data_IF_817946995359
#
_entry.id   IF_817946995359
#
_cell.length_a   1.000
_cell.length_b   1.000
_cell.length_c   1.000
_cell.angle_alpha   90.00
_cell.angle_beta   90.00
_cell.angle_gamma   90.00
#
_symmetry.space_group_name_H-M   'P 1'
#
loop_
_entity.id
_entity.type
_entity.pdbx_description
1 polymer ?
#
# COMPACT_ATOMS: atom_id res chain seq x y z
N UNK A 1 -19.23 -35.48 -6.52
CA UNK A 1 -19.71 -35.54 -5.63
C UNK A 1 -19.34 -35.53 -4.24
N UNK A 2 -18.57 -34.56 -3.67
CA UNK A 2 -18.00 -35.00 -2.77
C UNK A 2 -17.81 -33.34 -1.74
N UNK A 3 -19.08 -33.64 -0.74
CA UNK A 3 -19.44 -33.21 0.42
C UNK A 3 -18.14 -32.62 1.07
N UNK A 4 -17.44 -31.66 1.23
CA UNK A 4 -15.96 -31.28 1.96
C UNK A 4 -17.01 -30.95 3.27
N UNK A 5 -16.89 -31.81 4.64
CA UNK A 5 -17.22 -31.87 5.96
C UNK A 5 -16.20 -30.68 5.82
N UNK A 6 -17.21 -29.59 6.38
CA UNK A 6 -16.17 -28.42 7.64
C UNK A 6 -15.96 -29.29 8.76
N UNK A 7 -14.37 -29.18 8.78
CA UNK A 7 -13.68 -29.61 10.23
C UNK A 7 -14.60 -28.05 11.22
N UNK A 8 -15.35 -28.67 11.88
CA UNK A 8 -15.93 -27.91 13.12
C UNK A 8 -14.81 -28.36 14.20
N UNK A 9 -13.82 -27.03 14.57
CA UNK A 9 -13.14 -27.68 15.48
C UNK A 9 -13.34 -27.92 16.83
N UNK A 10 -13.39 -29.06 17.31
CA UNK A 10 -14.06 -29.13 18.94
C UNK A 10 -13.71 -27.98 19.52
N UNK A 11 -14.65 -27.89 20.65
CA UNK A 11 -14.56 -26.73 21.11
C UNK A 11 -13.35 -27.03 22.15
N UNK A 12 -12.56 -25.55 22.67
CA UNK A 12 -11.07 -25.90 23.26
C UNK A 12 -11.57 -25.74 24.54
N UNK A 13 -11.02 -26.93 25.25
CA UNK A 13 -11.78 -27.45 26.48
C UNK A 13 -10.06 -26.93 27.30
N UNK A 14 -10.43 -26.44 28.82
CA UNK A 14 -9.10 -26.39 29.34
C UNK A 14 -9.31 -27.68 30.70
N UNK A 15 -8.22 -28.61 30.58
CA UNK A 15 -8.53 -29.61 31.57
C UNK A 15 -9.88 -30.32 31.15
N UNK A 16 -10.38 -30.61 30.09
CA UNK A 16 -11.51 -31.31 29.75
C UNK A 16 -12.97 -30.90 30.10
N UNK A 17 -13.16 -29.80 30.83
CA UNK A 17 -13.89 -28.98 30.96
C UNK A 17 -14.89 -27.99 29.76
N UNK A 18 -15.53 -28.27 29.03
CA UNK A 18 -16.42 -27.04 28.13
C UNK A 18 -16.19 -26.04 29.05
N UNK A 19 -15.91 -25.07 28.55
CA UNK A 19 -15.65 -23.22 28.76
C UNK A 19 -16.57 -22.26 28.10
N UNK A 20 -17.28 -22.01 29.11
CA UNK A 20 -18.29 -20.88 28.36
C UNK A 20 -17.52 -19.33 28.43
N UNK A 21 -18.03 -18.18 27.66
CA UNK A 21 -17.42 -17.16 27.02
C UNK A 21 -17.49 -16.51 28.78
N UNK A 22 -18.26 -16.95 29.48
CA UNK A 22 -18.14 -16.37 30.71
C UNK A 22 -16.45 -16.88 31.61
N UNK A 23 -16.27 -18.04 31.48
CA UNK A 23 -15.45 -19.31 32.04
C UNK A 23 -14.24 -18.48 31.79
N UNK A 24 -13.88 -18.25 30.20
CA UNK A 24 -12.79 -18.18 29.25
C UNK A 24 -12.04 -16.07 29.74
N UNK A 25 -13.42 -15.47 29.78
CA UNK A 25 -12.42 -13.88 30.45
C UNK A 25 -12.29 -14.35 31.98
N UNK A 26 -13.26 -15.24 32.57
CA UNK A 26 -12.42 -15.27 34.20
C UNK A 26 -10.94 -15.95 34.43
N UNK A 27 -10.88 -16.89 33.48
CA UNK A 27 -9.58 -17.64 33.38
C UNK A 27 -8.40 -16.79 32.53
N UNK A 28 -8.97 -16.06 31.91
CA UNK A 28 -8.06 -15.25 31.22
C UNK A 28 -7.26 -14.07 32.30
N UNK A 29 -8.64 -13.47 33.50
CA UNK A 29 -8.16 -12.55 34.26
C UNK A 29 -6.72 -12.88 34.74
N UNK A 30 -6.95 -14.23 35.48
CA UNK A 30 -6.66 -14.51 36.67
C UNK A 30 -5.05 -14.79 35.91
N UNK A 31 -4.65 -15.26 34.50
CA UNK A 31 -3.33 -15.12 33.60
C UNK A 31 -2.61 -14.16 32.90
N UNK A 32 -2.95 -12.86 32.87
CA UNK A 32 -2.63 -12.03 32.33
C UNK A 32 -2.74 -10.98 33.51
N UNK A 33 -1.42 -10.02 33.87
CA UNK A 33 -0.84 -9.46 34.47
C UNK A 33 -1.69 -7.86 33.91
N UNK A 34 -2.25 -7.68 32.13
CA UNK A 34 -1.62 -6.60 31.86
C UNK A 34 -3.67 -6.97 30.75
N UNK A 35 -4.30 -6.32 31.14
CA UNK A 35 -5.67 -6.20 30.25
C UNK A 35 -5.53 -5.92 28.82
N UNK A 36 -4.34 -5.32 28.65
CA UNK A 36 -4.31 -5.00 27.00
C UNK A 36 -3.35 -6.37 26.72
N UNK A 37 -2.97 -7.35 26.56
CA UNK A 37 -2.94 -8.46 26.04
C UNK A 37 -3.62 -9.82 26.04
N UNK A 38 -4.41 -9.51 27.25
CA UNK A 38 -6.22 -10.37 27.43
C UNK A 38 -6.92 -10.31 26.72
N UNK A 39 -7.26 -8.63 26.32
CA UNK A 39 -8.76 -8.51 25.14
C UNK A 39 -8.66 -8.95 23.64
N UNK A 40 -7.23 -8.95 23.20
CA UNK A 40 -6.80 -9.73 21.88
C UNK A 40 -7.04 -11.25 21.84
N UNK A 41 -6.68 -11.85 23.12
CA UNK A 41 -6.32 -13.01 23.48
C UNK A 41 -7.57 -13.93 24.03
N UNK A 42 -8.47 -13.10 24.01
CA UNK A 42 -10.37 -13.28 24.29
C UNK A 42 -10.93 -12.89 23.27
N UNK A 43 -10.34 -12.46 22.58
CA UNK A 43 -11.24 -12.00 21.18
C UNK A 43 -10.71 -13.41 19.88
N UNK A 44 -9.13 -13.79 20.25
CA UNK A 44 -8.85 -15.03 19.24
C UNK A 44 -9.59 -15.86 19.71
N UNK A 45 -10.20 -16.41 20.99
CA UNK A 45 -10.76 -17.31 21.63
C UNK A 45 -12.07 -17.84 20.87
N UNK A 46 -12.60 -16.76 20.81
CA UNK A 46 -14.02 -16.54 19.76
C UNK A 46 -13.73 -17.39 18.04
N UNK A 47 -12.58 -17.13 17.72
CA UNK A 47 -12.22 -18.22 16.50
C UNK A 47 -13.06 -17.62 15.08
N UNK A 48 -13.74 -17.00 14.43
CA UNK A 48 -13.84 -16.72 13.44
C UNK A 48 -15.68 -16.11 13.21
N UNK A 49 -16.02 -16.18 14.53
CA UNK A 49 -17.05 -15.30 15.04
C UNK A 49 -16.70 -13.61 15.13
N UNK A 50 -17.56 -13.05 14.06
CA UNK A 50 -17.35 -12.05 13.52
C UNK A 50 -18.20 -10.94 14.57
N UNK A 51 -19.83 -11.72 15.18
CA UNK A 51 -20.75 -10.90 16.03
C UNK A 51 -20.29 -10.88 17.43
N UNK A 52 -19.50 -11.87 17.86
CA UNK A 52 -19.06 -12.20 19.06
C UNK A 52 -17.92 -11.29 19.16
N UNK A 53 -16.92 -10.68 18.12
CA UNK A 53 -15.71 -10.28 18.36
C UNK A 53 -15.67 -8.87 18.40
N UNK A 54 -16.75 -8.21 17.56
CA UNK A 54 -17.74 -7.15 17.22
C UNK A 54 -18.47 -6.73 18.74
N UNK A 55 -19.17 -7.19 19.20
CA UNK A 55 -19.85 -7.06 20.23
C UNK A 55 -18.35 -6.70 21.21
N UNK A 56 -17.84 -6.97 22.24
CA UNK A 56 -16.89 -7.74 22.35
C UNK A 56 -15.47 -6.43 22.69
N UNK A 57 -15.17 -6.34 21.65
CA UNK A 57 -14.62 -4.84 20.69
C UNK A 57 -15.24 -3.77 21.10
N UNK A 58 -16.92 -3.61 21.27
CA UNK A 58 -17.65 -2.10 20.99
C UNK A 58 -17.77 -1.97 23.20
N UNK A 59 -18.27 -3.65 23.36
CA UNK A 59 -18.09 -3.76 25.41
C UNK A 59 -16.84 -2.36 25.81
N UNK A 60 -16.04 -3.28 24.98
CA UNK A 60 -14.68 -2.96 25.70
C UNK A 60 -13.81 -1.79 25.43
N UNK A 61 -14.18 -1.21 24.46
CA UNK A 61 -13.97 0.45 23.18
C UNK A 61 -14.43 1.48 24.72
N UNK A 62 -15.90 1.11 25.57
CA UNK A 62 -16.02 2.29 26.14
C UNK A 62 -15.90 1.62 27.80
N UNK A 63 -15.00 1.15 27.43
CA UNK A 63 -14.80 0.21 29.58
C UNK A 63 -13.79 1.75 29.82
N UNK A 64 -14.14 1.82 31.62
CA UNK A 64 -13.68 3.25 32.84
C UNK A 64 -12.15 2.69 32.51
N UNK A 65 -11.77 1.59 32.82
CA UNK A 65 -10.03 1.40 32.80
C UNK A 65 -9.48 1.11 31.45
N UNK A 66 -7.91 2.02 31.38
CA UNK A 66 -7.74 2.08 30.07
C UNK A 66 -7.15 0.85 29.45
N UNK A 67 -6.50 0.23 29.82
CA UNK A 67 -5.91 -0.87 29.13
C UNK A 67 -6.84 -1.85 28.62
N UNK A 68 -8.01 -1.90 28.80
CA UNK A 68 -9.11 -2.59 28.67
C UNK A 68 -9.38 -1.63 27.14
N UNK A 69 -9.95 -0.47 26.86
CA UNK A 69 -10.06 0.26 25.91
C UNK A 69 -8.74 0.07 24.80
N UNK A 70 -7.67 0.15 25.38
CA UNK A 70 -6.23 -0.31 24.48
C UNK A 70 -6.51 -1.61 23.87
N UNK A 71 -6.74 -2.76 24.50
CA UNK A 71 -6.66 -3.85 23.61
C UNK A 71 -7.97 -4.63 22.69
N UNK A 72 -9.10 -3.22 23.07
CA UNK A 72 -10.11 -3.21 22.35
C UNK A 72 -9.87 -2.79 21.60
N UNK A 73 -9.41 -1.90 20.72
CA UNK A 73 -9.06 -0.99 19.95
C UNK A 73 -7.90 -2.16 18.83
N UNK A 74 -7.12 -2.53 19.84
CA UNK A 74 -6.27 -3.80 18.93
C UNK A 74 -6.94 -4.80 18.64
N UNK A 75 -8.34 -5.45 19.14
CA UNK A 75 -9.26 -6.30 18.38
C UNK A 75 -10.05 -5.25 17.52
N UNK A 76 -10.67 -4.51 17.54
CA UNK A 76 -11.56 -3.22 16.65
C UNK A 76 -10.84 -3.45 15.21
N UNK A 77 -9.39 -3.33 15.14
CA UNK A 77 -8.47 -3.07 14.08
C UNK A 77 -8.67 -4.42 13.52
N UNK A 78 -8.23 -5.61 14.27
CA UNK A 78 -8.26 -6.85 13.43
C UNK A 78 -9.88 -7.19 13.08
N UNK A 79 -10.71 -6.77 13.54
CA UNK A 79 -12.17 -7.05 13.34
C UNK A 79 -12.73 -6.19 11.81
N UNK A 80 -11.82 -5.29 12.31
CA UNK A 80 -12.13 -4.21 10.63
C UNK A 80 -11.27 -4.50 9.75
N UNK A 81 -10.19 -5.12 10.23
CA UNK A 81 -9.06 -5.88 8.84
C UNK A 81 -9.79 -6.99 7.89
N UNK A 82 -11.07 -7.87 9.08
CA UNK A 82 -11.24 -9.01 8.55
C UNK A 82 -12.72 -8.91 7.89
N UNK A 83 -13.27 -8.28 7.97
CA UNK A 83 -14.60 -8.14 7.72
C UNK A 83 -15.37 -6.51 7.30
N UNK A 84 -15.69 -6.07 6.18
CA UNK A 84 -15.87 -4.99 5.83
C UNK A 84 -17.47 -4.63 6.50
N UNK A 85 -18.04 -5.01 6.57
CA UNK A 85 -19.83 -4.74 7.35
C UNK A 85 -19.46 -4.03 9.19
N UNK A 86 -18.16 -4.73 9.76
CA UNK A 86 -17.60 -4.23 10.92
C UNK A 86 -17.10 -2.88 10.98
N UNK A 87 -17.00 -1.93 9.67
CA UNK A 87 -16.19 -0.62 9.49
C UNK A 87 -17.40 0.64 10.25
N UNK A 88 -18.35 0.42 9.67
CA UNK A 88 -19.67 1.39 10.01
C UNK A 88 -20.12 1.14 11.21
N UNK A 89 -20.02 -0.32 12.03
CA UNK A 89 -20.52 -0.35 13.30
C UNK A 89 -19.38 -0.27 14.56
N UNK A 90 -17.93 -0.37 14.17
CA UNK A 90 -16.66 0.06 15.22
C UNK A 90 -16.22 1.30 14.96
N UNK A 91 -16.31 2.08 13.78
CA UNK A 91 -16.02 3.21 13.49
C UNK A 91 -16.13 4.22 14.72
N UNK A 92 -17.94 4.11 14.94
CA UNK A 92 -17.81 5.07 15.69
C UNK A 92 -17.40 5.22 17.05
N UNK A 93 -17.32 4.13 18.13
CA UNK A 93 -17.09 3.80 19.52
C UNK A 93 -15.45 4.51 18.93
N UNK A 94 -14.63 3.74 18.06
CA UNK A 94 -13.67 4.16 17.75
C UNK A 94 -12.83 5.46 18.03
N UNK A 95 -13.47 6.14 17.31
CA UNK A 95 -13.52 7.80 17.20
C UNK A 95 -13.74 8.29 18.55
N UNK A 96 -14.67 7.69 19.33
CA UNK A 96 -14.78 8.44 20.71
C UNK A 96 -13.64 8.28 21.47
N UNK A 97 -12.77 7.76 21.14
CA UNK A 97 -11.07 7.22 21.95
C UNK A 97 -9.84 8.85 21.28
N UNK A 98 -10.59 9.45 19.96
CA UNK A 98 -9.57 10.51 19.76
C UNK A 98 -9.47 11.64 21.13
N UNK A 99 -10.51 11.28 21.59
CA UNK A 99 -10.23 12.20 23.08
C UNK A 99 -10.04 11.34 24.50
N UNK A 100 -9.64 10.34 24.36
CA UNK A 100 -9.25 9.80 25.61
C UNK A 100 -8.73 9.86 26.33
N UNK A 101 -8.40 9.39 27.55
CA UNK A 101 -7.35 10.30 28.68
C UNK A 101 -5.90 10.02 28.19
N UNK A 102 -5.61 9.04 27.50
CA UNK A 102 -4.50 8.10 27.48
C UNK A 102 -3.92 8.54 25.83
N UNK A 103 -2.65 9.23 25.81
CA UNK A 103 -2.14 9.34 24.60
C UNK A 103 -2.14 8.15 23.75
N UNK A 104 -1.25 7.28 23.78
CA UNK A 104 -1.24 6.28 22.78
C UNK A 104 -2.86 5.47 22.21
N UNK A 105 -3.87 5.29 22.96
CA UNK A 105 -5.20 5.35 22.93
C UNK A 105 -5.74 6.32 21.53
N UNK A 106 -5.27 7.66 22.20
CA UNK A 106 -5.73 8.77 20.92
C UNK A 106 -5.00 8.84 19.39
N UNK A 107 -3.29 7.94 19.59
CA UNK A 107 -3.00 7.57 18.66
C UNK A 107 -3.34 6.47 17.92
N UNK A 108 -3.35 5.39 18.68
CA UNK A 108 -4.26 4.29 17.99
C UNK A 108 -5.96 4.35 17.58
N UNK A 109 -6.76 5.57 18.03
CA UNK A 109 -8.00 5.68 17.65
C UNK A 109 -7.67 6.25 16.21
N UNK A 110 -6.61 7.47 16.23
CA UNK A 110 -6.36 8.09 14.73
C UNK A 110 -5.45 7.09 13.71
N UNK A 111 -4.94 5.75 13.67
CA UNK A 111 -4.51 4.98 12.88
C UNK A 111 -5.59 4.33 12.55
N UNK A 112 -6.50 3.47 13.28
CA UNK A 112 -7.32 2.93 12.69
C UNK A 112 -9.03 3.74 11.36
N UNK A 113 -8.76 5.21 12.30
CA UNK A 113 -9.88 6.15 11.44
C UNK A 113 -9.10 6.22 10.16
N UNK A 114 -7.46 6.50 9.97
CA UNK A 114 -6.75 6.55 8.61
C UNK A 114 -6.72 5.36 8.25
N UNK A 115 -6.60 4.13 8.42
CA UNK A 115 -6.77 2.70 7.96
C UNK A 115 -7.81 3.00 6.90
N UNK A 116 -8.76 2.98 7.42
CA UNK A 116 -10.39 2.97 6.98
C UNK A 116 -10.47 4.13 5.84
N UNK A 117 -9.89 5.11 5.64
CA UNK A 117 -9.99 6.15 4.52
C UNK A 117 -10.95 6.69 4.43
N UNK A 118 -11.58 6.77 3.79
CA UNK A 118 -13.08 7.80 3.17
C UNK A 118 -13.94 7.15 4.16
N UNK A 119 -14.51 5.62 4.88
CA UNK A 119 -14.95 5.58 5.87
C UNK A 119 -15.46 5.97 7.03
N UNK A 120 -13.83 7.16 7.27
CA UNK A 120 -13.77 7.90 8.35
C UNK A 120 -13.61 9.36 8.78
N UNK A 121 -14.18 9.71 7.26
CA UNK A 121 -14.59 11.02 6.97
C UNK A 121 -15.39 11.50 7.84
N UNK A 122 -16.52 11.27 8.42
CA UNK A 122 -17.47 11.91 9.25
C UNK A 122 -16.61 12.23 10.74
N UNK A 123 -15.22 11.52 11.22
CA UNK A 123 -14.45 12.13 12.34
C UNK A 123 -13.15 12.68 11.91
N UNK A 124 -13.05 13.53 10.93
CA UNK A 124 -12.32 14.64 10.49
C UNK A 124 -12.26 15.68 11.05
N UNK A 125 -13.36 16.07 11.54
CA UNK A 125 -12.82 17.33 12.67
C UNK A 125 -12.21 16.50 13.88
N UNK A 126 -12.46 15.75 14.66
CA UNK A 126 -11.39 14.81 15.77
C UNK A 126 -10.20 14.95 15.47
N UNK A 127 -9.60 14.61 14.04
CA UNK A 127 -8.44 14.12 13.66
C UNK A 127 -7.93 15.73 13.43
N UNK A 128 -8.79 16.33 12.93
CA UNK A 128 -8.02 17.80 12.92
C UNK A 128 -7.70 18.51 14.28
N UNK A 129 -8.31 18.21 15.35
CA UNK A 129 -8.07 18.80 16.75
C UNK A 129 -6.85 17.81 16.99
N UNK A 130 -6.70 16.71 16.61
CA UNK A 130 -5.06 16.47 17.04
C UNK A 130 -4.02 17.04 16.50
N UNK A 131 -4.53 17.52 15.59
CA UNK A 131 -3.22 17.88 14.40
C UNK A 131 -2.59 19.37 15.03
N UNK A 132 -3.61 20.06 15.58
CA UNK A 132 -3.01 21.45 15.93
C UNK A 132 -4.00 21.92 17.29
N UNK A 133 -4.14 20.78 18.01
CA UNK A 133 -4.96 21.47 19.64
C UNK A 133 -3.66 21.36 20.13
N UNK A 134 -4.12 20.97 22.03
CA UNK A 134 -3.20 20.89 22.94
C UNK A 134 -2.54 19.75 23.16
N UNK A 135 -2.69 19.10 22.27
CA UNK A 135 -1.63 17.43 21.95
C UNK A 135 -0.57 17.40 22.48
N UNK A 136 -0.05 17.03 22.95
CA UNK A 136 1.68 17.08 23.81
C UNK A 136 2.14 15.63 22.93
N UNK A 137 1.64 14.73 23.03
CA UNK A 137 1.87 13.47 21.88
C UNK A 137 2.50 13.67 21.06
N UNK A 138 3.45 13.78 20.54
CA UNK A 138 3.77 13.89 19.10
C UNK A 138 3.89 12.94 17.84
N UNK A 139 3.23 11.45 18.34
CA UNK A 139 3.05 10.44 17.41
C UNK A 139 1.38 10.62 17.52
N UNK A 140 0.73 10.87 18.32
CA UNK A 140 -0.56 11.13 17.85
C UNK A 140 -0.83 12.08 16.84
N UNK A 141 -0.36 13.38 17.21
CA UNK A 141 -0.03 14.65 16.09
C UNK A 141 -0.10 13.74 14.80
N UNK A 142 1.65 13.05 14.85
CA UNK A 142 1.84 12.35 13.50
C UNK A 142 0.76 11.61 12.91
N UNK A 143 0.23 10.50 13.68
CA UNK A 143 -1.08 9.97 13.07
C UNK A 143 -2.24 10.51 12.79
N UNK A 144 -2.51 11.37 13.28
CA UNK A 144 -3.41 12.32 12.74
C UNK A 144 -3.12 13.17 11.40
N UNK A 145 -1.91 13.48 11.34
CA UNK A 145 -1.58 14.02 9.97
C UNK A 145 -2.16 12.72 9.20
N UNK A 146 -1.35 11.72 8.99
CA UNK A 146 -1.21 10.86 7.90
C UNK A 146 -3.08 10.44 7.60
N UNK A 147 -3.61 10.74 9.19
CA UNK A 147 -4.71 10.18 8.94
C UNK A 147 -5.71 11.48 7.61
N UNK A 148 -5.68 12.64 7.92
CA UNK A 148 -5.95 12.98 7.44
C UNK A 148 -5.63 13.41 6.20
N UNK A 149 -4.31 13.01 5.81
CA UNK A 149 -3.47 13.24 4.30
C UNK A 149 -4.49 11.98 3.56
N UNK A 150 -4.50 10.89 3.97
CA UNK A 150 -5.47 9.69 3.52
C UNK A 150 -6.62 10.62 3.47
N UNK A 151 -7.31 11.11 3.97
CA UNK A 151 -8.70 11.70 3.70
C UNK A 151 -8.76 12.64 3.00
N UNK A 152 -8.03 13.15 2.10
CA UNK A 152 -7.55 13.94 1.13
C UNK A 152 -8.19 15.71 1.61
N UNK A 153 -7.83 15.19 3.29
CA UNK A 153 -8.36 16.56 3.72
C UNK A 153 -7.26 17.95 4.27
N UNK A 154 -7.31 19.09 3.59
CA UNK A 154 -6.58 20.09 3.67
C UNK A 154 -6.21 20.38 4.68
N UNK A 155 -6.77 20.12 5.99
CA UNK A 155 -6.35 20.89 7.11
C UNK A 155 -5.02 19.86 7.37
N UNK A 156 -4.81 19.22 6.98
CA UNK A 156 -2.93 18.65 7.04
C UNK A 156 -2.28 19.34 6.92
N UNK A 157 -2.48 19.87 5.69
CA UNK A 157 -0.70 20.63 4.50
C UNK A 157 -0.36 21.74 5.64
N UNK A 158 -0.91 22.34 6.21
CA UNK A 158 -0.25 23.56 7.52
C UNK A 158 0.55 22.59 8.36
N UNK A 159 0.40 21.52 9.28
CA UNK A 159 0.99 20.26 10.01
C UNK A 159 2.18 19.51 9.34
N UNK A 160 2.23 19.21 8.03
CA UNK A 160 3.03 18.78 6.86
C UNK A 160 3.68 19.84 6.78
N UNK A 161 3.67 20.83 6.20
CA UNK A 161 4.68 21.90 5.58
C UNK A 161 5.35 22.30 6.85
N UNK A 162 4.89 22.23 7.68
CA UNK A 162 5.74 22.50 9.34
C UNK A 162 6.86 21.48 9.49
N UNK A 163 6.34 20.61 9.27
CA UNK A 163 7.15 19.20 9.57
C UNK A 163 8.07 19.04 8.70
N UNK A 164 7.72 19.04 7.36
CA UNK A 164 8.69 19.39 6.32
C UNK A 164 9.49 20.56 6.16
N UNK A 165 9.45 21.72 7.06
CA UNK A 165 10.59 22.80 6.89
C UNK A 165 11.28 22.84 8.59
N UNK A 166 11.07 22.02 9.66
CA UNK A 166 10.89 21.81 10.80
C UNK A 166 12.28 20.64 10.71
N UNK A 167 13.02 20.42 12.02
CA UNK A 167 13.63 20.02 12.27
C UNK A 167 13.24 18.51 12.37
N UNK A 168 11.98 18.07 13.16
CA UNK A 168 11.25 16.92 13.29
C UNK A 168 11.03 16.89 12.12
N UNK A 169 10.67 15.63 11.16
CA UNK A 169 9.88 15.18 10.32
C UNK A 169 8.45 14.61 10.60
N UNK A 170 8.84 13.83 11.60
CA UNK A 170 7.71 13.21 12.30
C UNK A 170 7.52 11.49 11.67
N UNK A 171 7.83 11.09 10.35
CA UNK A 171 7.54 10.02 9.78
C UNK A 171 9.17 9.48 9.30
N UNK A 172 8.70 8.02 9.04
CA UNK A 172 9.43 7.18 9.09
C UNK A 172 10.20 7.68 7.23
N UNK A 173 11.33 7.23 7.06
CA UNK A 173 11.81 7.58 5.53
C UNK A 173 11.85 6.35 5.15
N UNK A 174 11.78 5.06 5.44
CA UNK A 174 11.47 3.63 4.81
C UNK A 174 10.03 3.03 5.52
N UNK A 175 9.23 2.35 4.43
CA UNK A 175 8.20 1.57 4.93
C UNK A 175 9.12 0.19 5.59
N UNK A 176 8.36 0.05 6.67
CA UNK A 176 9.38 -0.66 7.78
C UNK A 176 7.80 -2.08 7.74
N UNK A 177 7.92 -3.07 7.42
CA UNK A 177 7.03 -4.45 7.15
C UNK A 177 7.52 -5.13 8.43
N UNK A 178 7.79 -4.99 9.54
CA UNK A 178 8.13 -5.91 10.95
C UNK A 178 6.94 -6.13 11.38
N UNK A 179 6.77 -7.06 12.13
CA UNK A 179 5.78 -8.23 12.81
C UNK A 179 4.86 -7.14 13.58
N UNK A 180 3.79 -7.23 13.60
CA UNK A 180 3.10 -6.05 14.80
C UNK A 180 2.88 -4.27 14.55
N UNK A 181 1.72 -4.17 13.71
CA UNK A 181 1.11 -2.40 12.67
C UNK A 181 0.90 -2.20 14.01
N UNK A 182 1.24 -2.40 15.00
CA UNK A 182 1.11 -1.22 16.30
C UNK A 182 2.19 0.02 16.43
N UNK A 183 3.21 -0.39 16.33
CA UNK A 183 4.69 0.05 16.57
C UNK A 183 4.90 1.15 15.34
N UNK A 184 4.47 1.10 14.33
CA UNK A 184 5.30 1.38 13.66
C UNK A 184 5.08 3.12 13.32
N UNK A 185 5.94 4.04 12.86
CA UNK A 185 6.06 5.22 12.35
C UNK A 185 5.61 5.16 10.71
N UNK A 186 4.29 5.52 10.77
CA UNK A 186 4.02 5.77 9.14
C UNK A 186 5.09 6.34 8.55
N UNK A 187 5.06 6.19 7.43
CA UNK A 187 6.10 6.21 5.93
C UNK A 187 5.52 7.67 5.83
N UNK A 188 6.74 8.52 5.34
CA UNK A 188 6.83 10.23 5.08
C UNK A 188 5.74 9.86 2.95
N UNK A 189 6.21 8.96 2.38
CA UNK A 189 5.60 8.32 1.52
C UNK A 189 4.12 8.27 1.63
N UNK A 190 3.92 6.92 2.22
CA UNK A 190 2.22 6.70 2.97
C UNK A 190 1.76 8.21 3.67
N UNK A 191 1.90 8.72 3.45
CA UNK A 191 1.64 9.91 4.46
C UNK A 191 1.70 11.39 3.09
N UNK A 192 2.52 11.83 2.52
CA UNK A 192 2.18 12.40 1.21
C UNK A 192 2.07 12.18 0.04
N UNK A 193 2.06 10.85 -0.66
CA UNK A 193 1.96 10.08 -2.00
C UNK A 193 -0.19 10.39 -1.91
N UNK A 194 -0.69 10.22 -1.45
CA UNK A 194 -2.21 10.72 -1.53
C UNK A 194 -2.41 12.43 -0.86
N UNK A 195 -1.54 13.35 -1.15
CA UNK A 195 -1.61 14.58 -1.40
C UNK A 195 -0.99 15.45 -2.87
N UNK A 196 -1.07 14.50 -3.72
CA UNK A 196 -0.57 14.89 -5.23
C UNK A 196 -1.33 16.03 -5.41
N UNK A 197 -2.95 16.06 -5.72
CA UNK A 197 -3.55 17.14 -5.69
C UNK A 197 -3.54 18.50 -5.24
N UNK A 198 -2.47 18.49 -4.05
CA UNK A 198 -2.54 19.41 -2.72
C UNK A 198 -0.69 20.11 -3.04
N UNK A 199 0.13 19.29 -4.29
CA UNK A 199 1.25 19.42 -4.38
C UNK A 199 2.08 21.11 -4.47
N UNK A 200 0.87 22.10 -4.91
CA UNK A 200 1.21 23.81 -4.91
C UNK A 200 1.59 23.86 -3.10
N UNK A 201 1.17 23.63 -2.38
CA UNK A 201 0.82 24.21 -1.41
C UNK A 201 2.13 23.79 -0.39
N UNK A 202 2.77 22.16 -0.85
CA UNK A 202 3.57 21.18 -0.24
C UNK A 202 4.96 21.16 -1.14
N UNK A 203 5.35 22.10 -1.99
CA UNK A 203 6.28 22.16 -3.21
C UNK A 203 7.63 22.99 -2.56
N UNK A 204 7.39 24.14 -2.10
CA UNK A 204 8.48 24.66 -1.25
C UNK A 204 8.73 24.20 -0.16
N UNK A 205 8.21 24.30 0.78
CA UNK A 205 8.81 22.95 1.88
C UNK A 205 9.18 21.66 1.84
N UNK A 206 8.89 21.21 0.85
CA UNK A 206 9.89 19.50 0.10
C UNK A 206 11.07 20.12 -0.87
N UNK A 207 11.07 21.22 -1.63
CA UNK A 207 12.18 21.17 -2.21
C UNK A 207 12.95 22.31 -1.66
N UNK A 208 12.92 22.71 -0.43
CA UNK A 208 13.44 23.35 0.89
C UNK A 208 14.49 22.72 1.58
N UNK A 209 13.48 21.42 1.75
CA UNK A 209 13.82 20.31 2.63
C UNK A 209 14.57 19.14 1.83
N UNK A 210 14.33 18.89 0.56
CA UNK A 210 15.54 18.40 -0.34
C UNK A 210 16.73 18.98 -0.76
N UNK A 211 16.77 20.04 -0.59
CA UNK A 211 18.10 20.68 -0.80
C UNK A 211 18.85 21.02 0.05
N UNK A 212 18.02 21.05 1.67
CA UNK A 212 19.06 21.07 2.79
C UNK A 212 19.48 19.48 3.31
N UNK A 213 18.89 18.42 2.44
CA UNK A 213 18.67 16.46 3.11
C UNK A 213 20.39 16.85 2.73
N UNK A 214 20.58 15.93 3.87
CA UNK A 214 22.35 15.64 3.93
C UNK A 214 22.52 13.72 3.60
N UNK A 215 21.63 13.36 4.31
CA UNK A 215 21.61 11.93 4.62
C UNK A 215 20.53 11.53 3.47
N UNK A 216 21.34 9.92 3.13
CA UNK A 216 20.81 9.06 1.53
C UNK A 216 19.48 9.15 1.61
N UNK A 217 19.00 8.31 3.26
CA UNK A 217 17.60 7.72 3.16
C UNK A 217 16.79 8.87 3.13
N UNK A 218 16.75 10.06 3.10
CA UNK A 218 15.95 11.34 3.57
C UNK A 218 15.91 12.29 2.33
N UNK A 219 17.06 11.66 1.19
CA UNK A 219 16.86 12.14 -0.24
C UNK A 219 16.24 11.60 -0.93
N UNK A 220 16.39 9.84 -0.69
CA UNK A 220 15.24 9.09 -1.17
C UNK A 220 14.48 8.85 -1.31
N UNK A 221 13.54 9.11 0.31
CA UNK A 221 12.03 9.30 0.50
C UNK A 221 11.83 10.64 0.21
N UNK A 222 11.90 11.70 -0.13
CA UNK A 222 12.18 12.60 -0.53
C UNK A 222 11.67 12.64 -2.27
N UNK A 223 12.70 11.74 -2.76
CA UNK A 223 12.72 11.55 -4.43
C UNK A 223 11.23 10.91 -4.80
N UNK A 224 11.24 9.71 -3.88
CA UNK A 224 10.04 8.59 -3.80
C UNK A 224 8.75 9.43 -3.75
N UNK A 225 8.42 10.22 -3.19
CA UNK A 225 7.55 11.42 -2.94
C UNK A 225 7.11 12.03 -4.03
N UNK A 226 8.59 12.80 -4.95
CA UNK A 226 8.12 13.43 -6.11
C UNK A 226 7.65 12.61 -7.15
N UNK A 227 8.46 10.96 -6.80
CA UNK A 227 8.16 9.95 -7.74
C UNK A 227 6.43 10.22 -7.73
N UNK A 228 5.85 10.03 -6.87
CA UNK A 228 4.63 9.49 -6.54
C UNK A 228 3.44 10.32 -7.08
N UNK A 229 4.34 11.81 -7.14
CA UNK A 229 3.56 13.52 -7.68
C UNK A 229 3.56 13.25 -8.82
N UNK A 230 4.44 13.14 -9.95
CA UNK A 230 4.58 12.81 -10.97
C UNK A 230 4.89 14.13 -11.60
N UNK A 231 3.66 14.72 -12.59
CA UNK A 231 4.19 15.49 -13.28
C UNK A 231 3.60 17.15 -12.47
N UNK A 232 3.39 16.87 -11.42
CA UNK A 232 2.75 17.67 -10.60
C UNK A 232 4.20 18.57 -9.28
N UNK A 233 5.00 17.69 -9.82
CA UNK A 233 6.69 17.56 -8.73
C UNK A 233 7.23 18.16 -9.69
N UNK A 234 7.08 19.13 -11.06
CA UNK A 234 7.68 19.62 -12.12
C UNK A 234 8.36 21.10 -11.71
N UNK A 235 8.10 21.44 -10.29
CA UNK A 235 9.12 22.39 -10.17
C UNK A 235 9.90 22.14 -9.05
N UNK A 236 10.02 21.09 -9.04
CA UNK A 236 11.16 20.53 -7.98
C UNK A 236 12.25 19.73 -8.69
N UNK A 237 12.19 19.85 -10.08
CA UNK A 237 13.12 20.22 -11.17
C UNK A 237 14.88 20.40 -10.97
N UNK A 238 14.99 21.57 -10.56
CA UNK A 238 16.35 22.54 -10.06
C UNK A 238 16.93 21.80 -8.59
N UNK A 239 15.71 21.15 -8.13
CA UNK A 239 17.00 20.23 -6.97
C UNK A 239 16.83 19.23 -7.21
N UNK A 240 16.39 18.48 -8.04
CA UNK A 240 16.78 17.14 -8.44
C UNK A 240 17.81 16.89 -9.03
N UNK A 241 18.16 18.17 -10.00
CA UNK A 241 19.58 17.55 -10.79
C UNK A 241 21.10 17.83 -10.44
N UNK A 242 20.84 18.77 -8.84
CA UNK A 242 22.24 18.23 -8.11
C UNK A 242 22.23 16.77 -7.71
N UNK A 243 21.65 16.42 -7.17
CA UNK A 243 21.47 14.81 -6.84
C UNK A 243 21.87 13.64 -7.72
N UNK A 244 21.71 13.98 -9.25
CA UNK A 244 22.20 13.24 -10.22
C UNK A 244 23.85 13.05 -10.01
N UNK A 245 24.70 13.69 -9.19
CA UNK A 245 26.30 13.68 -8.74
C UNK A 245 26.16 12.83 -7.71
N UNK A 246 25.04 12.42 -7.33
CA UNK A 246 24.96 11.72 -5.29
C UNK A 246 24.75 10.56 -5.20
N UNK A 247 24.85 10.02 -4.55
CA UNK A 247 24.90 8.42 -4.13
C UNK A 247 22.70 7.90 -4.39
N UNK A 248 22.11 9.52 -4.27
CA UNK A 248 21.13 9.79 -4.45
C UNK A 248 20.17 9.38 -6.18
N UNK A 249 21.54 9.61 -7.01
CA UNK A 249 20.99 9.71 -8.60
C UNK A 249 19.99 8.72 -9.07
N UNK A 250 19.87 7.08 -8.70
CA UNK A 250 18.78 6.54 -8.99
C UNK A 250 17.01 6.74 -8.89
N UNK A 251 17.16 7.52 -7.62
CA UNK A 251 16.01 7.88 -7.32
C UNK A 251 15.35 9.33 -7.48
N UNK A 252 16.77 10.32 -7.76
CA UNK A 252 16.43 11.59 -8.53
C UNK A 252 16.13 11.47 -10.09
N UNK A 253 16.92 10.58 -10.97
CA UNK A 253 16.40 10.02 -12.25
C UNK A 253 14.68 9.49 -12.15
N UNK A 254 14.73 8.94 -11.39
CA UNK A 254 13.50 8.25 -11.59
C UNK A 254 12.21 9.19 -11.26
N UNK A 255 12.63 10.20 -10.24
CA UNK A 255 11.91 11.38 -10.41
C UNK A 255 11.36 12.13 -11.34
N UNK A 256 12.61 12.75 -12.17
CA UNK A 256 12.41 13.03 -13.21
C UNK A 256 12.07 12.27 -14.14
N UNK A 257 12.27 11.26 -14.23
CA UNK A 257 11.62 10.41 -15.54
C UNK A 257 10.06 10.46 -15.56
N UNK A 258 9.37 10.59 -14.43
CA UNK A 258 7.97 10.54 -13.91
C UNK A 258 7.32 11.94 -13.72
N UNK A 259 8.04 13.18 -13.64
CA UNK A 259 7.88 14.54 -14.08
C UNK A 259 7.29 14.32 -15.40
N UNK A 260 8.51 13.86 -16.47
CA UNK A 260 8.10 13.47 -17.80
C UNK A 260 8.85 15.02 -18.46
N UNK A 261 7.60 15.84 -19.36
CA UNK A 261 8.22 16.66 -20.59
C UNK A 261 9.23 17.94 -19.85
N UNK A 262 8.70 18.31 -18.73
CA UNK A 262 9.23 19.45 -18.18
C UNK A 262 10.67 19.15 -17.44
N UNK A 263 11.01 17.71 -17.08
CA UNK A 263 12.32 17.34 -16.84
C UNK A 263 13.31 17.52 -17.91
N UNK A 264 12.56 16.16 -19.17
CA UNK A 264 13.71 16.46 -19.97
C UNK A 264 14.21 17.32 -21.07
N UNK A 265 13.14 18.60 -20.74
CA UNK A 265 13.75 19.89 -21.18
C UNK A 265 15.24 20.23 -20.88
N UNK A 266 14.98 19.84 -18.97
CA UNK A 266 16.18 20.40 -18.09
C UNK A 266 17.12 20.15 -18.30
N UNK A 267 17.34 18.32 -18.36
CA UNK A 267 18.40 17.50 -18.19
C UNK A 267 19.30 17.36 -19.47
N UNK A 268 20.31 17.57 -19.57
CA UNK A 268 21.28 17.61 -20.91
C UNK A 268 21.68 16.64 -21.13
N UNK A 269 21.17 15.78 -22.28
CA UNK A 269 21.47 14.53 -22.46
C UNK A 269 22.61 13.78 -22.35
N UNK A 270 23.91 14.55 -22.64
CA UNK A 270 25.22 13.87 -22.82
C UNK A 270 25.31 13.33 -20.94
N UNK A 271 24.70 14.63 -19.99
CA UNK A 271 25.21 14.11 -18.77
C UNK A 271 24.46 12.72 -18.06
N UNK A 272 23.29 12.39 -18.88
CA UNK A 272 22.05 11.84 -18.40
C UNK A 272 23.02 10.32 -19.05
N UNK A 273 23.48 10.61 -20.29
CA UNK A 273 24.75 9.58 -21.05
C UNK A 273 25.89 8.19 -20.27
N UNK A 274 26.59 10.09 -19.73
CA UNK A 274 27.50 9.43 -18.43
C UNK A 274 27.23 9.10 -17.37
N UNK A 275 26.27 9.21 -17.02
CA UNK A 275 25.51 8.72 -16.04
C UNK A 275 24.99 7.20 -16.14
N UNK A 276 24.64 6.98 -17.31
CA UNK A 276 24.09 5.29 -17.13
C UNK A 276 25.22 4.76 -17.95
N UNK A 277 26.53 5.31 -18.33
CA UNK A 277 27.80 4.78 -18.60
C UNK A 277 28.73 4.88 -17.48
N UNK A 278 28.37 5.30 -16.48
CA UNK A 278 29.24 5.23 -15.55
C UNK A 278 28.67 4.39 -14.19
N UNK A 279 27.15 3.90 -14.57
CA UNK A 279 26.68 2.85 -13.65
C UNK A 279 26.51 1.35 -14.19
N UNK A 280 27.76 0.73 -14.84
CA UNK A 280 27.94 -0.35 -15.54
C UNK A 280 27.10 -1.79 -15.25
N UNK A 281 27.72 -1.68 -13.54
CA UNK A 281 27.84 -3.06 -12.61
C UNK A 281 26.42 -3.16 -11.76
N UNK A 282 26.08 -1.65 -11.21
CA UNK A 282 24.45 -1.33 -10.43
C UNK A 282 23.60 -2.09 -10.49
N UNK A 283 22.98 -2.89 -9.49
CA UNK A 283 21.54 -3.58 -9.32
C UNK A 283 20.82 -2.22 -9.92
N UNK A 284 20.81 -1.46 -9.62
CA UNK A 284 19.69 -0.22 -10.37
C UNK A 284 19.93 0.27 -11.56
N UNK A 285 21.13 -0.59 -12.73
CA UNK A 285 21.62 -0.22 -14.12
C UNK A 285 20.13 -0.15 -14.66
N UNK A 286 18.86 -1.57 -14.63
CA UNK A 286 18.00 -1.24 -15.43
C UNK A 286 16.76 -0.09 -15.24
N UNK A 287 16.51 0.44 -13.91
CA UNK A 287 16.07 1.63 -14.15
C UNK A 287 16.16 2.84 -14.43
N UNK A 288 18.35 2.98 -14.19
CA UNK A 288 18.60 4.70 -14.76
C UNK A 288 18.36 4.42 -15.91
N UNK A 289 18.55 3.28 -17.30
CA UNK A 289 18.01 3.24 -18.70
C UNK A 289 16.73 3.07 -18.87
N UNK A 290 15.64 3.20 -18.35
CA UNK A 290 14.21 2.75 -18.74
C UNK A 290 14.30 4.51 -18.24
N UNK A 291 14.97 5.06 -17.04
CA UNK A 291 14.18 6.91 -16.94
C UNK A 291 14.93 7.29 -17.94
N UNK A 292 16.35 6.66 -18.56
CA UNK A 292 16.82 7.83 -19.78
C UNK A 292 16.20 7.60 -20.99
N UNK A 293 15.62 6.45 -21.46
CA UNK A 293 14.59 5.87 -22.29
C UNK A 293 12.73 6.95 -21.98
N UNK A 294 12.85 7.08 -21.03
CA UNK A 294 11.57 7.76 -20.60
C UNK A 294 11.50 9.56 -21.28
N UNK A 295 12.81 9.90 -20.63
CA UNK A 295 13.59 11.42 -21.00
C UNK A 295 13.89 11.80 -22.12
N UNK A 296 14.57 10.39 -23.22
CA UNK A 296 15.00 10.92 -24.50
C UNK A 296 14.15 10.52 -25.27
N UNK A 297 13.44 9.84 -25.06
CA UNK A 297 12.90 8.46 -26.31
C UNK A 297 13.53 7.56 -26.54
N UNK A 298 15.05 7.91 -26.73
CA UNK A 298 15.87 6.56 -26.76
C UNK A 298 15.68 4.73 -25.97
N UNK A 299 15.57 4.02 -26.61
CA UNK A 299 15.11 2.69 -26.14
C UNK A 299 16.70 2.19 -25.75
N UNK A 300 17.41 1.94 -27.01
CA UNK A 300 18.63 1.49 -27.13
C UNK A 300 19.42 1.14 -25.84
N UNK A 301 19.59 2.15 -24.91
CA UNK A 301 20.43 1.81 -23.70
C UNK A 301 19.63 1.19 -22.55
N UNK A 302 18.24 0.86 -22.97
CA UNK A 302 17.46 -0.17 -21.83
C UNK A 302 17.97 -1.60 -22.46
N UNK A 303 17.74 -1.45 -23.43
CA UNK A 303 17.81 -2.70 -23.96
C UNK A 303 18.64 -3.35 -24.20
N UNK A 304 20.07 -2.91 -24.44
CA UNK A 304 21.87 -3.12 -24.42
C UNK A 304 21.90 -3.98 -22.71
N UNK A 305 21.08 -3.54 -22.07
CA UNK A 305 21.12 -3.97 -20.36
C UNK A 305 20.14 -5.19 -20.37
N UNK A 306 18.95 -4.84 -20.47
CA UNK A 306 18.02 -5.60 -20.31
C UNK A 306 17.75 -7.45 -21.17
N UNK A 307 18.54 -7.24 -21.90
CA UNK A 307 18.80 -8.58 -22.88
C UNK A 307 19.50 -9.60 -22.19
N UNK A 308 21.08 -9.21 -21.67
CA UNK A 308 21.49 -10.10 -21.44
C UNK A 308 21.70 -10.88 -20.08
N UNK A 309 20.37 -9.53 -18.97
CA UNK A 309 20.11 -9.95 -18.03
C UNK A 309 18.62 -11.02 -18.29
N UNK A 310 18.04 -11.05 -19.61
CA UNK A 310 16.94 -11.37 -19.62
C UNK A 310 17.04 -13.73 -19.43
N UNK A 311 18.20 -13.87 -19.93
CA UNK A 311 18.63 -15.34 -19.63
C UNK A 311 18.71 -15.55 -18.20
N UNK A 312 19.29 -14.61 -17.17
CA UNK A 312 20.07 -14.87 -15.61
C UNK A 312 18.51 -15.10 -15.08
N UNK A 313 18.30 -16.54 -14.01
CA UNK A 313 17.46 -16.84 -13.40
C UNK A 313 17.00 -15.80 -12.33
N UNK A 314 17.70 -14.44 -11.85
CA UNK A 314 17.52 -13.77 -10.92
C UNK A 314 17.04 -12.22 -11.15
N UNK A 315 15.98 -11.60 -11.12
CA UNK A 315 15.93 -10.18 -12.15
C UNK A 315 14.79 -10.56 -13.08
N UNK A 316 14.62 -12.01 -13.90
CA UNK A 316 14.12 -11.75 -15.27
C UNK A 316 12.55 -11.07 -15.25
N UNK A 317 12.16 -11.34 -13.60
CA UNK A 317 10.66 -10.51 -13.64
C UNK A 317 10.97 -9.25 -13.34
N UNK A 318 11.70 -8.72 -13.58
CA UNK A 318 12.03 -6.84 -13.55
C UNK A 318 11.89 -6.76 -15.26
N UNK A 319 13.31 -7.61 -15.59
CA UNK A 319 13.66 -7.43 -17.04
C UNK A 319 12.06 -7.46 -18.00
N UNK A 320 11.38 -8.30 -18.06
CA UNK A 320 10.38 -8.35 -18.59
C UNK A 320 9.01 -6.96 -18.41
N UNK A 321 9.44 -6.65 -16.79
CA UNK A 321 8.25 -5.38 -16.61
C UNK A 321 9.11 -4.37 -17.27
N UNK A 322 10.57 -4.03 -17.50
CA UNK A 322 10.76 -2.91 -18.51
C UNK A 322 10.78 -3.21 -19.20
N UNK A 323 10.89 -4.31 -20.34
CA UNK A 323 10.28 -4.48 -21.55
C UNK A 323 8.92 -4.76 -21.87
N UNK A 324 8.25 -4.54 -21.38
CA UNK A 324 6.55 -3.93 -21.12
C UNK A 324 6.71 -2.38 -21.49
N UNK A 325 7.50 -1.70 -20.48
CA UNK A 325 6.95 -0.57 -20.30
C UNK A 325 7.53 0.36 -21.84
N UNK A 326 8.78 -0.38 -22.13
CA UNK A 326 9.38 -0.12 -23.62
C UNK A 326 7.96 0.46 -24.75
N UNK A 327 7.08 -0.89 -24.49
CA UNK A 327 6.20 -1.37 -25.56
C UNK A 327 6.76 -1.92 -27.15
N UNK A 328 6.26 -1.24 -27.89
CA UNK A 328 6.49 -1.46 -29.48
C UNK A 328 7.92 -1.96 -29.77
N UNK A 329 8.39 -0.59 -28.98
CA UNK A 329 10.16 -0.83 -29.16
C UNK A 329 10.52 -2.11 -28.98
N UNK A 330 9.94 -2.86 -27.79
CA UNK A 330 10.72 -4.22 -27.57
C UNK A 330 10.02 -5.29 -28.03
N UNK A 331 9.32 -5.15 -29.62
CA UNK A 331 8.19 -6.32 -30.16
C UNK A 331 9.54 -7.14 -30.59
N UNK A 332 10.62 -7.04 -30.96
CA UNK A 332 11.75 -8.45 -30.88
C UNK A 332 11.78 -9.64 -30.05
N UNK A 333 11.16 -8.98 -29.15
CA UNK A 333 11.37 -9.92 -27.87
C UNK A 333 10.26 -10.81 -27.35
N UNK A 334 9.20 -10.65 -28.08
CA UNK A 334 7.65 -10.79 -27.79
C UNK A 334 7.66 -12.17 -27.60
N UNK A 335 8.28 -13.11 -28.34
CA UNK A 335 8.52 -14.66 -28.36
C UNK A 335 9.09 -15.05 -27.44
N UNK A 336 10.08 -14.29 -26.78
CA UNK A 336 10.62 -14.39 -26.05
C UNK A 336 10.11 -14.89 -24.30
N UNK A 337 8.93 -13.43 -24.43
CA UNK A 337 8.60 -13.11 -22.96
C UNK A 337 7.36 -14.48 -23.04
N UNK A 338 6.28 -14.53 -24.53
CA UNK A 338 5.67 -16.09 -24.70
C UNK A 338 6.31 -17.27 -23.68
N UNK A 339 7.09 -17.38 -24.48
CA UNK A 339 7.73 -18.81 -24.08
C UNK A 339 8.00 -18.49 -22.04
N UNK A 340 8.05 -17.74 -21.80
CA UNK A 340 7.80 -17.95 -20.12
C UNK A 340 6.78 -18.15 -19.37
N UNK A 341 5.53 -17.73 -19.82
CA UNK A 341 4.29 -18.01 -19.77
C UNK A 341 3.91 -19.45 -19.56
N UNK A 342 4.08 -20.52 -19.81
CA UNK A 342 3.38 -21.62 -19.49
C UNK A 342 4.52 -22.14 -18.16
N UNK A 343 5.78 -21.89 -17.67
CA UNK A 343 6.38 -22.02 -16.58
C UNK A 343 6.07 -21.86 -15.49
N UNK A 344 5.27 -20.80 -15.15
CA UNK A 344 4.64 -19.88 -13.94
C UNK A 344 3.10 -19.91 -13.96
N UNK A 345 2.58 -19.92 -13.07
CA UNK A 345 1.05 -19.83 -12.53
C UNK A 345 0.62 -19.03 -12.67
N UNK A 346 1.58 -18.47 -10.85
CA UNK A 346 1.64 -17.62 -9.68
C UNK A 346 2.69 -16.87 -9.68
N UNK A 347 1.85 -15.37 -8.94
CA UNK A 347 3.32 -14.72 -8.56
C UNK A 347 3.51 -13.50 -9.89
N UNK A 348 4.53 -13.00 -9.59
CA UNK A 348 5.02 -12.02 -10.66
C UNK A 348 5.14 -11.97 -11.72
N UNK A 349 5.96 -12.91 -12.04
CA UNK A 349 6.46 -13.60 -13.19
C UNK A 349 4.98 -13.73 -14.99
N UNK A 350 4.04 -14.00 -14.27
CA UNK A 350 2.62 -14.35 -15.55
C UNK A 350 2.29 -13.15 -15.33
N UNK A 351 1.80 -11.97 -14.17
CA UNK A 351 2.04 -10.82 -14.68
C UNK A 351 2.28 -10.01 -15.59
N UNK A 352 3.56 -9.98 -15.36
CA UNK A 352 4.79 -9.14 -15.90
C UNK A 352 4.76 -9.43 -17.45
N UNK A 353 4.62 -11.07 -17.95
CA UNK A 353 4.60 -11.24 -18.98
C UNK A 353 3.16 -11.15 -19.61
N UNK A 354 2.38 -11.43 -19.48
CA UNK A 354 1.06 -11.04 -19.55
C UNK A 354 0.81 -9.54 -19.83
N UNK A 355 1.25 -8.44 -19.05
CA UNK A 355 0.90 -7.10 -19.51
C UNK A 355 2.23 -6.36 -20.52
N UNK A 356 3.48 -6.94 -20.64
CA UNK A 356 4.43 -7.08 -21.63
C UNK A 356 3.97 -6.92 -23.36
N UNK A 357 3.39 -8.30 -23.13
CA UNK A 357 3.01 -8.97 -24.31
C UNK A 357 2.09 -8.14 -24.57
N UNK A 358 0.68 -7.67 -24.18
CA UNK A 358 -0.09 -6.43 -24.54
C UNK A 358 0.23 -5.43 -24.95
N UNK A 359 1.06 -4.47 -23.98
CA UNK A 359 1.96 -3.21 -24.33
C UNK A 359 2.83 -3.68 -25.44
N UNK A 360 3.31 -4.24 -25.69
CA UNK A 360 4.13 -4.53 -26.93
C UNK A 360 3.35 -4.83 -28.53
N UNK A 361 3.00 -6.27 -28.25
CA UNK A 361 2.00 -6.23 -29.61
C UNK A 361 0.36 -5.47 -29.67
N UNK A 362 -0.04 -5.21 -28.50
CA UNK A 362 -1.34 -4.72 -28.64
C UNK A 362 -2.58 -5.22 -28.52
N UNK A 363 -2.28 -6.96 -28.91
CA UNK A 363 -3.07 -7.68 -28.66
C UNK A 363 -3.26 -8.96 -27.16
N UNK A 364 -4.56 -8.80 -26.90
CA UNK A 364 -5.17 -9.09 -25.43
C UNK A 364 -5.36 -10.54 -25.31
N UNK A 365 -5.23 -11.47 -26.56
CA UNK A 365 -5.41 -12.78 -26.71
C UNK A 365 -4.69 -14.11 -25.96
N UNK A 366 -3.29 -13.50 -25.37
CA UNK A 366 -2.09 -13.95 -24.67
C UNK A 366 -2.41 -13.16 -23.17
N UNK A 367 -2.34 -12.41 -23.20
CA UNK A 367 -2.34 -11.05 -21.78
C UNK A 367 -3.41 -11.69 -21.03
N UNK A 368 -4.78 -12.08 -21.60
CA UNK A 368 -6.03 -12.06 -21.09
C UNK A 368 -5.83 -13.34 -19.94
N UNK A 369 -6.18 -14.46 -20.81
CA UNK A 369 -5.45 -16.13 -19.51
C UNK A 369 -4.45 -15.54 -18.81
N UNK A 370 -3.39 -14.77 -19.04
CA UNK A 370 -2.32 -15.08 -18.01
C UNK A 370 -3.22 -14.54 -16.58
N UNK A 371 -3.71 -13.00 -16.99
CA UNK A 371 -4.03 -12.35 -15.86
C UNK A 371 -5.07 -13.08 -15.19
N UNK A 372 -6.16 -13.50 -15.63
CA UNK A 372 -7.11 -14.56 -15.08
C UNK A 372 -6.66 -15.39 -14.78
N UNK A 373 -5.64 -15.95 -14.92
CA UNK A 373 -4.81 -16.85 -13.93
C UNK A 373 -4.43 -16.53 -12.12
N UNK A 374 -4.16 -15.63 -12.28
CA UNK A 374 -4.03 -14.86 -11.34
C UNK A 374 -5.20 -14.45 -9.97
N UNK A 375 -6.44 -14.23 -10.41
CA UNK A 375 -7.30 -14.70 -9.89
C UNK A 375 -7.84 -15.64 -9.24
N UNK A 376 -7.21 -16.57 -9.32
CA UNK A 376 -7.51 -17.92 -8.25
C UNK A 376 -7.17 -17.79 -7.26
N UNK A 377 -6.36 -17.19 -6.59
CA UNK A 377 -6.63 -16.80 -4.86
C UNK A 377 -7.78 -16.39 -4.60
N UNK A 378 -8.12 -15.27 -5.43
CA UNK A 378 -9.60 -14.92 -5.04
C UNK A 378 -10.66 -15.92 -4.94
N UNK A 379 -11.22 -17.00 -5.97
CA UNK A 379 -11.63 -17.96 -6.01
C UNK A 379 -11.60 -18.88 -4.89
N UNK A 380 -10.64 -18.92 -5.08
CA UNK A 380 -10.17 -20.25 -3.71
C UNK A 380 -10.42 -19.44 -2.43
N UNK A 381 -10.90 -18.44 -2.23
CA UNK A 381 -11.58 -17.72 -0.54
C UNK A 381 -9.60 -17.64 -0.21
N UNK A 382 -8.71 -17.77 -0.83
CA UNK A 382 -7.17 -17.58 -0.41
C UNK A 382 -6.54 -15.74 -0.36
N UNK A 383 -5.71 -14.98 -0.16
CA UNK A 383 -5.60 -14.21 -0.03
C UNK A 383 -5.29 -13.51 -0.88
N UNK A 384 -5.66 -11.88 -1.05
CA UNK A 384 -5.28 -11.85 -2.83
C UNK A 384 -3.64 -11.22 -2.40
N UNK A 385 -2.58 -11.68 -3.50
CA UNK A 385 -1.49 -11.24 -3.32
C UNK A 385 -1.45 -9.64 -4.08
N UNK A 386 -0.21 -8.63 -3.75
CA UNK A 386 -0.10 -7.42 -4.77
C UNK A 386 -0.33 -7.66 -6.22
N UNK A 387 -0.21 -8.76 -6.73
CA UNK A 387 0.30 -9.27 -7.78
C UNK A 387 -1.24 -9.43 -8.88
N UNK A 388 -2.32 -9.71 -7.26
CA UNK A 388 -3.80 -9.99 -7.75
C UNK A 388 -4.12 -8.64 -8.28
N UNK A 389 -4.21 -7.65 -6.86
CA UNK A 389 -4.81 -6.46 -7.45
C UNK A 389 -4.06 -5.70 -8.56
N UNK A 390 -3.17 -5.98 -9.04
CA UNK A 390 -2.34 -5.38 -10.38
C UNK A 390 -3.33 -5.98 -11.31
N UNK A 391 -3.22 -7.42 -11.43
CA UNK A 391 -3.61 -8.34 -12.44
C UNK A 391 -5.33 -7.73 -12.77
N UNK A 392 -6.20 -7.63 -11.55
CA UNK A 392 -7.78 -6.85 -11.65
C UNK A 392 -7.67 -5.56 -12.45
N UNK A 393 -6.31 -4.58 -11.94
CA UNK A 393 -5.95 -3.31 -12.61
C UNK A 393 -5.83 -2.91 -13.81
N UNK A 394 -4.89 -4.59 -14.44
CA UNK A 394 -4.75 -4.28 -16.16
C UNK A 394 -5.73 -4.84 -16.84
N UNK A 395 -6.43 -5.61 -15.99
CA UNK A 395 -7.58 -6.08 -16.49
C UNK A 395 -8.76 -5.34 -16.87
N UNK A 396 -8.76 -4.07 -16.22
CA UNK A 396 -9.36 -2.70 -16.35
C UNK A 396 -9.10 -2.13 -17.52
N UNK A 397 -7.76 -1.83 -17.78
CA UNK A 397 -7.29 -1.34 -18.91
C UNK A 397 -7.51 -1.85 -20.36
N UNK A 398 -7.30 -3.41 -20.63
CA UNK A 398 -7.76 -4.04 -21.14
C UNK A 398 -9.16 -3.61 -21.98
N UNK A 399 -9.79 -3.59 -20.86
CA UNK A 399 -11.45 -3.94 -20.97
C UNK A 399 -12.20 -4.77 -21.48
N UNK A 400 -13.05 -4.69 -22.43
CA UNK A 400 -14.02 -5.72 -22.69
C UNK A 400 -13.30 -7.19 -23.36
N UNK A 401 -12.70 -7.18 -23.86
CA UNK A 401 -11.57 -8.30 -23.86
C UNK A 401 -11.50 -9.23 -22.70
N UNK A 402 -11.51 -8.38 -21.63
CA UNK A 402 -11.20 -9.01 -20.14
C UNK A 402 -12.29 -9.64 -19.66
N UNK A 403 -13.72 -9.36 -20.21
CA UNK A 403 -15.32 -9.31 -19.28
C UNK A 403 -15.58 -11.27 -19.18
N UNK A 404 -14.26 -12.32 -19.43
CA UNK A 404 -14.61 -13.48 -18.31
C UNK A 404 -13.60 -13.18 -16.60
N UNK A 405 -13.39 -11.71 -16.45
CA UNK A 405 -13.03 -11.54 -15.53
C UNK A 405 -14.93 -11.40 -14.06
N UNK A 406 -15.89 -11.00 -14.91
CA UNK A 406 -16.61 -10.61 -14.47
C UNK A 406 -17.40 -11.26 -13.02
N UNK A 407 -17.33 -12.46 -13.56
CA UNK A 407 -18.08 -13.17 -12.05
C UNK A 407 -17.29 -13.55 -11.26
N UNK A 408 -15.75 -13.49 -11.12
CA UNK A 408 -14.78 -13.88 -9.98
C UNK A 408 -14.86 -12.40 -9.43
N UNK A 409 -15.05 -11.11 -9.94
CA UNK A 409 -14.89 -10.14 -9.54
C UNK A 409 -15.99 -9.64 -8.99
N UNK A 410 -17.53 -9.90 -9.34
CA UNK A 410 -18.71 -9.67 -8.56
C UNK A 410 -18.29 -10.28 -7.43
N UNK A 411 -17.87 -11.37 -7.32
CA UNK A 411 -18.28 -12.31 -5.80
C UNK A 411 -16.96 -11.76 -4.99
N UNK A 412 -15.70 -11.31 -5.24
CA UNK A 412 -15.44 -10.83 -4.41
C UNK A 412 -16.17 -9.31 -3.58
N UNK A 413 -16.79 -8.73 -4.57
CA UNK A 413 -17.59 -7.45 -4.04
C UNK A 413 -18.60 -7.58 -3.54
N UNK A 414 -19.03 -8.80 -3.17
CA UNK A 414 -20.21 -9.38 -2.56
C UNK A 414 -19.94 -10.18 -1.10
N UNK A 415 -18.78 -10.43 -0.82
CA UNK A 415 -17.84 -10.63 0.23
C UNK A 415 -17.91 -10.07 1.21
N UNK A 416 -18.48 -10.14 2.56
CA UNK A 416 -18.11 -9.63 3.91
C UNK A 416 -16.77 -9.89 4.02
N UNK A 417 -15.87 -11.01 3.99
CA UNK A 417 -14.44 -11.24 4.42
C UNK A 417 -13.38 -10.69 3.40
N UNK A 418 -12.68 -9.90 4.21
CA UNK A 418 -11.59 -8.96 3.32
C UNK A 418 -10.75 -10.38 2.71
N UNK A 419 -10.59 -10.28 0.98
CA UNK A 419 -9.60 -11.60 0.89
C UNK A 419 -7.99 -10.92 0.81
N UNK A 420 -7.99 -10.08 1.14
CA UNK A 420 -6.53 -9.19 1.41
C UNK A 420 -6.02 -9.87 3.19
N UNK A 421 -4.90 -9.75 3.54
CA UNK A 421 -4.49 -9.88 4.91
C UNK A 421 -3.04 -10.25 4.94
N UNK A 422 -2.27 -8.84 4.99
CA UNK A 422 -1.30 -8.73 4.89
C UNK A 422 -0.25 -8.17 6.45
N UNK A 423 -1.39 -8.63 7.62
CA UNK A 423 -1.32 -8.46 9.22
C UNK A 423 -1.23 -6.57 9.81
N UNK A 424 -1.58 -5.32 8.81
CA UNK A 424 -1.33 -4.40 8.93
C UNK A 424 -2.35 -3.75 8.60
N UNK A 425 -1.74 -2.69 9.36
CA UNK A 425 -3.15 -1.07 8.67
C UNK A 425 -3.40 -0.78 6.83
N UNK A 426 -2.53 -1.67 6.02
CA UNK A 426 -2.50 -1.82 4.98
C UNK A 426 -3.63 -2.76 4.47
N UNK A 427 -3.87 -3.66 5.11
CA UNK A 427 -5.18 -4.63 4.80
C UNK A 427 -6.58 -4.23 4.46
N UNK A 428 -6.83 -2.97 4.88
CA UNK A 428 -8.13 -2.26 4.74
C UNK A 428 -8.05 -1.62 3.40
N UNK A 429 -6.93 -0.39 3.14
CA UNK A 429 -6.69 0.01 2.40
C UNK A 429 -6.52 -0.38 0.95
N UNK A 430 -5.74 -1.72 1.00
CA UNK A 430 -5.32 -3.06 -0.09
C UNK A 430 -6.58 -3.59 -0.42
N UNK A 431 -7.97 -4.36 0.20
CA UNK A 431 -8.91 -4.37 -0.24
C UNK A 431 -9.63 -3.82 -0.44
N UNK A 432 -9.85 -1.81 -0.18
CA UNK A 432 -10.16 -1.00 -1.23
C UNK A 432 -10.13 -0.46 -2.59
N UNK A 433 -8.42 -0.91 -2.58
CA UNK A 433 -8.09 -0.79 -3.77
C UNK A 433 -8.32 -1.70 -4.75
N UNK A 434 -8.36 -3.50 -4.08
CA UNK A 434 -9.15 -4.31 -4.82
C UNK A 434 -10.66 -4.08 -5.74
N UNK A 435 -11.29 -3.46 -4.69
CA UNK A 435 -12.89 -3.30 -4.44
C UNK A 435 -12.62 -2.25 -5.67
N UNK A 436 -11.78 -0.96 -5.66
CA UNK A 436 -12.18 -0.12 -6.68
C UNK A 436 -11.65 -0.45 -7.84
N UNK A 437 -10.47 -1.35 -8.27
CA UNK A 437 -9.65 -1.81 -9.29
C UNK A 437 -11.27 -2.83 -9.94
N UNK A 438 -12.36 -3.84 -9.15
CA UNK A 438 -13.01 -4.82 -9.50
C UNK A 438 -13.77 -3.63 -9.95
N UNK A 439 -14.52 -2.94 -9.40
CA UNK A 439 -15.67 -1.92 -9.89
C UNK A 439 -15.20 -0.88 -11.25
N UNK A 440 -14.04 -0.95 -11.65
CA UNK A 440 -13.22 0.10 -12.79
C UNK A 440 -13.53 -0.84 -13.74
N UNK A 441 -13.40 -2.19 -13.56
CA UNK A 441 -12.92 -3.33 -14.45
C UNK A 441 -14.48 -3.61 -15.20
N UNK A 442 -15.09 -4.01 -14.10
CA UNK A 442 -16.18 -4.33 -14.43
C UNK A 442 -17.62 -3.35 -15.32
N UNK A 443 -17.20 -2.34 -14.92
CA UNK A 443 -17.30 -0.34 -15.79
C UNK A 443 -16.87 -0.72 -17.06
N UNK A 444 -15.28 -0.96 -17.32
CA UNK A 444 -14.90 -1.36 -18.50
C UNK A 444 -15.11 -2.52 -19.39
N UNK A 445 -15.85 -3.53 -18.55
CA UNK A 445 -16.65 -4.89 -19.61
C UNK A 445 -17.40 -4.55 -19.75
N UNK A 446 -18.18 -3.25 -19.73
CA UNK A 446 -19.60 -3.23 -20.25
C UNK A 446 -20.49 -4.19 -19.42
N UNK A 447 -20.28 -4.53 -18.16
CA UNK A 447 -21.47 -5.43 -17.61
C UNK A 447 -21.68 -4.92 -16.00
#
# INVERSE_FOLDING_TARGET
TGTRKRRTSAPKTVRGVPVSQDSLLLTAQERFRSATGLVPWTAEAFGPDREARTELSLRLLGHPETEHRTGALRTAAEVISTWRSTVPVLLPAVAGLLTDTEPENRQFAARVLGMCGEAARPWADGLASLCTGDEVYADAQDTAVWALARLGDQRCLGPVADRLSGGRLGFALHQSHADGWWMYRLALLDTLAPLAGCADELLDPLRRRLAAATLKDERRALCQVLTAWGPAAAPAVPELLPLLDTDAAVWALDALATIGPAAADAVPRPRLRALIDASAEDFAVPRLRVAYWRLTGDPQPALDVLLPKFDAQWGREEVVFFLGELGPSAAPYADRIRALLPEHKEGWLPLRCGYALWRITGESSEAVPALLGLLSPLQQGRYAYRATITAVQRLAEIGPPAAAAAPALRAVLADDERPVRHGGWESVPEDDELCGAARAALRAFGT
#
